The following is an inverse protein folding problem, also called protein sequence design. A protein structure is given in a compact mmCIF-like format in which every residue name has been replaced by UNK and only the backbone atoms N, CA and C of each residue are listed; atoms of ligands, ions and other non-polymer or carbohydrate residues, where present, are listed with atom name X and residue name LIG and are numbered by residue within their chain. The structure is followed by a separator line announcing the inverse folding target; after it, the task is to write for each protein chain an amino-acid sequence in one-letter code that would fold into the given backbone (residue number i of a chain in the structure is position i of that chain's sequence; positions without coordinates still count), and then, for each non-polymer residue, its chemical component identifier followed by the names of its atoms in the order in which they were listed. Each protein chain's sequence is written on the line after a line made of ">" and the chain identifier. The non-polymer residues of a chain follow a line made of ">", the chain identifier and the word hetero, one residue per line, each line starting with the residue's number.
data_IF_547092349533
#
_entry.id   IF_547092349533
#
_cell.length_a   1.000
_cell.length_b   1.000
_cell.length_c   1.000
_cell.angle_alpha   90.00
_cell.angle_beta   90.00
_cell.angle_gamma   90.00
#
_symmetry.space_group_name_H-M   'P 1'
#
loop_
_entity.id
_entity.type
_entity.pdbx_description
1 polymer ?
#
# COMPACT_ATOMS: atom_id res chain seq x y z
N UNK A 1 -17.13 30.47 9.59
CA UNK A 1 -17.15 28.94 8.65
C UNK A 1 -18.53 28.33 9.35
N UNK A 2 -19.81 28.37 8.76
CA UNK A 2 -20.71 27.44 9.46
C UNK A 2 -20.90 25.97 8.58
N UNK A 3 -20.36 25.14 9.93
CA UNK A 3 -19.91 23.82 9.77
C UNK A 3 -21.57 23.29 8.88
N UNK A 4 -21.53 22.35 7.74
CA UNK A 4 -22.77 22.20 7.22
C UNK A 4 -23.21 20.98 8.33
N UNK A 5 -22.71 20.31 9.29
CA UNK A 5 -23.18 19.16 9.78
C UNK A 5 -22.28 19.58 11.30
N UNK A 6 -22.81 18.72 12.24
CA UNK A 6 -21.42 18.55 13.39
C UNK A 6 -20.92 17.16 13.34
N UNK A 7 -19.64 17.33 13.36
CA UNK A 7 -18.81 15.81 13.23
C UNK A 7 -19.08 14.77 14.38
N UNK A 8 -19.83 15.36 15.38
CA UNK A 8 -20.30 14.46 16.31
C UNK A 8 -21.16 13.53 15.87
N UNK A 9 -22.02 13.72 14.87
CA UNK A 9 -23.31 13.16 14.09
C UNK A 9 -22.31 12.01 12.72
N UNK A 10 -21.21 12.18 12.69
CA UNK A 10 -20.46 11.43 12.01
C UNK A 10 -20.04 10.00 12.49
N UNK A 11 -19.27 10.34 13.64
CA UNK A 11 -18.79 9.51 14.82
C UNK A 11 -20.30 8.48 15.04
N UNK A 12 -21.88 9.07 15.40
CA UNK A 12 -22.69 8.62 15.87
C UNK A 12 -22.99 7.44 14.43
N UNK A 13 -22.92 7.94 13.45
CA UNK A 13 -22.92 7.44 12.17
C UNK A 13 -22.42 5.79 12.25
N UNK A 14 -20.89 5.95 12.34
CA UNK A 14 -19.78 4.92 11.90
C UNK A 14 -20.05 3.95 13.07
N UNK A 15 -19.78 4.25 14.26
CA UNK A 15 -21.03 3.33 15.17
C UNK A 15 -22.13 2.69 14.78
N UNK A 16 -23.40 3.24 14.36
CA UNK A 16 -24.35 2.71 13.50
C UNK A 16 -24.55 2.04 12.78
N UNK A 17 -23.38 2.08 11.66
CA UNK A 17 -23.28 1.14 10.47
C UNK A 17 -22.02 -0.11 10.86
N UNK A 18 -20.73 0.53 12.13
CA UNK A 18 -19.98 -0.75 12.39
C UNK A 18 -20.51 -2.05 13.21
N UNK A 19 -21.77 -1.17 13.98
CA UNK A 19 -22.80 -2.45 15.38
C UNK A 19 -23.70 -3.08 14.06
N UNK A 20 -24.29 -2.62 13.03
CA UNK A 20 -25.74 -3.06 12.08
C UNK A 20 -26.79 -2.43 13.37
N UNK A 21 -26.54 -1.79 14.17
CA UNK A 21 -28.00 -1.52 15.15
C UNK A 21 -27.46 -0.02 16.05
N UNK A 22 -28.69 0.07 15.83
CA UNK A 22 -28.59 1.62 16.76
C UNK A 22 -29.06 1.19 18.04
N UNK A 23 -29.21 0.75 18.54
CA UNK A 23 -29.30 0.24 20.12
C UNK A 23 -27.51 0.15 20.31
N UNK A 24 -27.00 -1.02 19.93
CA UNK A 24 -25.52 -1.28 20.44
C UNK A 24 -24.72 0.11 19.99
N UNK A 25 -24.92 0.87 18.82
CA UNK A 25 -24.28 1.85 18.96
C UNK A 25 -24.52 3.25 20.10
N UNK A 26 -25.39 2.79 20.54
CA UNK A 26 -26.09 3.70 21.59
C UNK A 26 -25.46 4.01 22.82
N UNK A 27 -25.14 1.88 23.36
CA UNK A 27 -24.41 1.59 24.54
C UNK A 27 -23.06 1.77 24.54
N UNK A 28 -22.86 1.82 23.35
CA UNK A 28 -21.15 2.13 22.67
C UNK A 28 -21.16 3.39 23.43
N UNK A 29 -21.67 4.68 23.04
CA UNK A 29 -21.52 5.82 22.83
C UNK A 29 -21.99 6.43 24.31
N UNK A 30 -22.58 6.01 25.09
CA UNK A 30 -23.22 6.52 26.31
C UNK A 30 -24.69 7.09 25.82
N UNK A 31 -24.84 7.36 25.07
CA UNK A 31 -26.21 7.80 24.77
C UNK A 31 -27.76 6.81 24.64
N UNK A 32 -28.90 7.18 24.90
CA UNK A 32 -30.15 6.54 24.30
C UNK A 32 -30.08 6.48 22.51
N UNK A 33 -30.72 4.52 22.47
CA UNK A 33 -31.16 4.62 21.25
C UNK A 33 -31.99 5.82 20.50
N UNK A 34 -32.92 6.77 20.82
CA UNK A 34 -33.70 7.94 20.12
C UNK A 34 -32.10 8.90 19.92
N UNK A 35 -31.79 8.83 20.82
CA UNK A 35 -30.79 10.21 20.68
C UNK A 35 -30.05 9.89 19.64
N UNK A 36 -29.39 8.86 19.60
CA UNK A 36 -28.59 8.19 18.11
C UNK A 36 -29.48 8.57 16.98
N UNK A 37 -30.79 7.76 17.37
CA UNK A 37 -32.03 7.77 15.98
C UNK A 37 -31.79 9.57 15.40
N UNK A 38 -32.26 10.04 16.74
CA UNK A 38 -31.95 11.95 16.33
C UNK A 38 -30.77 12.26 15.74
N UNK A 39 -29.77 12.15 15.94
CA UNK A 39 -28.46 12.72 15.29
C UNK A 39 -28.18 12.36 14.30
N UNK A 40 -28.19 10.67 13.76
CA UNK A 40 -28.60 10.58 12.74
C UNK A 40 -29.54 11.37 11.55
N UNK A 41 -30.83 11.29 11.93
CA UNK A 41 -32.16 12.02 11.31
C UNK A 41 -32.01 12.79 11.39
N UNK A 42 -30.61 14.30 12.59
CA UNK A 42 -30.35 15.61 11.65
C UNK A 42 -29.05 15.38 10.73
N UNK A 43 -28.43 14.67 10.57
CA UNK A 43 -27.59 14.45 9.45
C UNK A 43 -28.26 14.31 8.23
N UNK A 44 -29.49 13.41 8.04
CA UNK A 44 -29.97 12.83 7.14
C UNK A 44 -30.76 14.71 6.32
N UNK A 45 -31.31 15.22 7.49
CA UNK A 45 -31.77 16.54 6.95
C UNK A 45 -31.08 17.57 6.71
N UNK A 46 -29.59 17.67 7.20
CA UNK A 46 -28.83 18.54 6.64
C UNK A 46 -28.04 18.43 5.68
N UNK A 47 -27.71 16.77 5.27
CA UNK A 47 -27.31 16.63 4.01
C UNK A 47 -28.22 16.00 2.77
N UNK A 48 -29.61 16.36 3.14
CA UNK A 48 -30.55 16.37 2.40
C UNK A 48 -30.48 14.73 1.43
N UNK A 49 -29.69 13.80 2.40
CA UNK A 49 -30.10 12.29 1.66
C UNK A 49 -30.06 11.85 2.90
N UNK A 50 -30.47 10.55 2.62
CA UNK A 50 -30.48 9.37 3.69
C UNK A 50 -28.90 8.79 3.79
N UNK A 51 -28.63 8.63 4.83
CA UNK A 51 -26.99 8.43 5.05
C UNK A 51 -26.99 6.73 5.17
N UNK A 52 -28.12 6.17 5.81
CA UNK A 52 -28.07 4.65 6.44
C UNK A 52 -29.54 4.18 5.98
N UNK A 53 -29.53 2.90 5.62
CA UNK A 53 -30.46 1.61 5.12
C UNK A 53 -31.08 1.03 6.78
N UNK A 54 -32.13 1.38 7.11
CA UNK A 54 -32.10 0.69 8.81
C UNK A 54 -32.40 -1.32 8.72
N UNK A 55 -32.49 -1.04 7.51
CA UNK A 55 -32.97 -3.14 7.43
C UNK A 55 -32.11 -3.56 6.10
N UNK A 56 -31.55 -3.87 6.02
CA UNK A 56 -30.28 -4.47 7.35
C UNK A 56 -29.82 -3.08 7.39
N UNK A 57 -29.19 -2.99 8.58
CA UNK A 57 -28.26 -1.50 8.84
C UNK A 57 -27.27 -1.65 7.99
N UNK A 58 -26.56 -0.62 6.91
CA UNK A 58 -25.80 -0.46 6.45
C UNK A 58 -25.95 1.11 6.23
N UNK A 59 -24.47 1.72 5.28
CA UNK A 59 -24.44 2.61 4.75
C UNK A 59 -25.19 2.64 3.13
N UNK A 60 -25.56 4.32 3.18
CA UNK A 60 -25.92 4.19 1.64
C UNK A 60 -24.59 4.94 0.74
N UNK A 61 -24.93 4.99 -0.05
CA UNK A 61 -23.84 5.51 -1.19
C UNK A 61 -23.38 7.40 -0.36
N UNK A 62 -23.93 7.79 -0.05
CA UNK A 62 -24.20 9.22 0.90
C UNK A 62 -23.13 9.03 2.22
N UNK A 63 -23.92 7.95 2.81
CA UNK A 63 -23.50 7.45 4.06
C UNK A 63 -22.04 7.21 4.06
N UNK A 64 -21.44 6.25 3.24
CA UNK A 64 -19.86 6.00 2.57
C UNK A 64 -19.30 7.05 2.81
N UNK A 65 -19.39 8.30 2.13
CA UNK A 65 -18.42 9.33 1.86
C UNK A 65 -18.87 10.31 3.20
N UNK A 66 -19.70 10.33 3.73
CA UNK A 66 -19.37 10.47 5.58
C UNK A 66 -18.98 9.60 6.46
N UNK A 67 -19.14 8.36 6.20
CA UNK A 67 -17.86 7.52 7.15
C UNK A 67 -16.24 7.60 6.48
N UNK A 68 -16.27 7.91 5.33
CA UNK A 68 -14.92 8.20 4.75
C UNK A 68 -14.66 9.84 4.77
N UNK A 69 -15.37 10.80 5.23
CA UNK A 69 -15.34 11.81 6.01
C UNK A 69 -14.91 11.77 7.49
N UNK A 70 -15.59 10.81 8.21
CA UNK A 70 -15.51 10.97 9.63
C UNK A 70 -13.65 10.16 9.79
N UNK A 71 -13.43 9.01 9.17
CA UNK A 71 -12.20 8.87 9.09
C UNK A 71 -11.09 9.74 9.03
N UNK A 72 -11.46 10.25 8.04
CA UNK A 72 -10.07 11.14 7.95
C UNK A 72 -10.20 12.81 9.11
N UNK A 73 -11.02 12.88 9.96
CA UNK A 73 -11.48 13.70 11.28
C UNK A 73 -10.87 13.20 11.95
N UNK A 74 -11.06 11.92 12.62
CA UNK A 74 -10.20 11.47 13.25
C UNK A 74 -8.85 10.98 13.44
N UNK A 75 -8.41 10.62 12.32
CA UNK A 75 -7.03 10.61 12.06
C UNK A 75 -6.31 12.02 12.11
N UNK A 76 -7.31 12.90 11.77
CA UNK A 76 -6.49 14.31 12.24
C UNK A 76 -6.44 14.85 13.39
N UNK A 77 -7.47 14.57 13.99
CA UNK A 77 -7.60 15.02 15.52
C UNK A 77 -6.39 13.96 16.09
N UNK A 78 -6.37 12.46 15.69
CA UNK A 78 -5.18 11.64 16.79
C UNK A 78 -4.01 12.13 16.32
N UNK A 79 -3.61 12.20 15.42
CA UNK A 79 -2.30 13.11 14.52
C UNK A 79 -1.94 14.04 15.82
N UNK A 80 -2.99 15.03 15.80
CA UNK A 80 -2.85 16.76 16.37
C UNK A 80 -2.62 16.35 17.78
N UNK A 81 -3.19 15.48 18.72
CA UNK A 81 -2.99 14.64 19.68
C UNK A 81 -1.46 13.79 20.14
N UNK A 82 -1.27 13.17 19.31
CA UNK A 82 0.06 13.04 19.29
C UNK A 82 0.89 13.83 19.47
N UNK A 83 1.18 14.81 18.26
CA UNK A 83 1.86 15.76 18.04
C UNK A 83 2.01 16.43 19.03
N UNK A 84 0.53 16.96 20.11
CA UNK A 84 1.26 17.77 21.38
C UNK A 84 1.42 16.69 21.80
N UNK A 85 1.45 15.81 22.31
CA UNK A 85 1.96 14.75 23.36
C UNK A 85 3.27 14.75 23.41
N UNK A 86 4.09 14.64 22.08
CA UNK A 86 5.41 14.51 21.65
C UNK A 86 5.78 16.05 21.35
N UNK A 87 5.01 17.50 21.70
CA UNK A 87 5.81 18.19 22.01
C UNK A 87 5.77 18.63 23.66
N UNK A 88 5.02 17.94 24.32
CA UNK A 88 4.87 18.12 26.02
C UNK A 88 5.78 17.20 26.55
N UNK A 89 6.21 15.73 26.19
CA UNK A 89 6.87 15.06 26.21
C UNK A 89 8.73 15.31 26.23
N UNK A 90 8.52 15.71 24.85
CA UNK A 90 10.22 15.67 24.02
C UNK A 90 10.30 14.76 23.37
N UNK A 91 9.45 13.54 23.37
CA UNK A 91 9.37 12.72 22.23
C UNK A 91 9.43 13.02 20.92
N UNK A 92 9.95 11.91 20.22
CA UNK A 92 10.36 12.20 18.83
C UNK A 92 8.66 12.06 17.94
N UNK A 93 7.56 11.99 18.51
CA UNK A 93 6.27 11.57 17.79
C UNK A 93 6.42 10.15 17.54
N UNK A 94 5.28 9.94 16.75
CA UNK A 94 5.35 8.83 15.61
C UNK A 94 5.19 8.69 14.08
N UNK A 95 5.73 7.72 13.58
CA UNK A 95 5.67 7.52 12.19
C UNK A 95 4.96 5.73 11.86
N UNK A 96 3.97 6.02 10.92
CA UNK A 96 3.52 4.66 10.61
C UNK A 96 3.64 4.64 9.17
N UNK A 97 4.84 3.53 8.84
CA UNK A 97 4.93 3.38 7.63
C UNK A 97 4.11 2.63 6.98
N UNK A 98 3.49 2.63 5.94
CA UNK A 98 3.17 1.16 5.08
C UNK A 98 4.18 1.17 3.81
N UNK A 99 4.57 -0.26 3.26
CA UNK A 99 5.11 -0.61 2.47
C UNK A 99 4.79 -2.52 1.81
N UNK A 100 4.82 -2.25 0.18
CA UNK A 100 4.99 -3.49 -0.20
C UNK A 100 6.01 -4.37 -0.17
N UNK A 101 5.93 -5.39 -0.26
CA UNK A 101 6.76 -6.84 0.33
C UNK A 101 8.35 -6.59 -0.34
N UNK A 102 8.32 -5.99 -1.28
CA UNK A 102 10.06 -6.09 -1.77
C UNK A 102 10.32 -4.31 -1.53
N UNK A 103 9.70 -3.51 -1.38
CA UNK A 103 10.30 -2.23 -0.84
C UNK A 103 10.45 -2.65 0.76
N UNK A 104 9.94 -3.11 1.45
CA UNK A 104 9.71 -3.24 2.99
C UNK A 104 11.36 -4.16 3.01
N UNK A 105 11.04 -5.15 2.03
CA UNK A 105 12.44 -5.98 2.67
C UNK A 105 13.83 -5.72 1.84
N UNK A 106 13.79 -4.57 1.28
CA UNK A 106 15.29 -3.40 0.41
C UNK A 106 15.19 -2.04 0.83
N UNK A 107 14.91 -0.83 0.52
CA UNK A 107 14.76 0.09 0.48
C UNK A 107 14.18 0.37 1.75
N UNK A 108 13.13 0.12 2.51
CA UNK A 108 12.70 0.70 3.91
C UNK A 108 13.95 0.21 4.76
N UNK A 109 14.37 -1.04 5.14
CA UNK A 109 15.35 -0.70 5.97
C UNK A 109 16.81 -0.10 6.13
N UNK A 110 17.16 0.42 5.08
CA UNK A 110 18.20 1.44 5.40
C UNK A 110 17.69 2.87 6.04
N UNK A 111 16.59 3.18 5.26
CA UNK A 111 15.79 4.34 5.36
C UNK A 111 15.41 4.81 6.95
N UNK A 112 14.82 3.87 7.60
CA UNK A 112 14.27 3.05 9.05
C UNK A 112 15.82 3.51 9.57
N UNK A 113 16.95 2.58 9.60
CA UNK A 113 17.87 2.64 10.31
C UNK A 113 18.40 4.03 10.37
N UNK A 114 18.43 4.90 9.21
CA UNK A 114 18.87 6.59 9.32
C UNK A 114 18.60 7.21 10.03
N UNK A 115 16.78 7.05 9.80
CA UNK A 115 15.70 7.37 10.91
C UNK A 115 15.97 7.73 12.46
N UNK A 116 16.06 6.21 12.99
CA UNK A 116 16.35 5.93 14.18
C UNK A 116 17.57 6.24 14.81
N UNK A 117 18.75 6.25 13.84
CA UNK A 117 20.18 6.76 14.29
C UNK A 117 19.90 8.48 14.72
N UNK A 118 19.13 9.21 13.93
CA UNK A 118 19.23 10.81 14.06
C UNK A 118 17.84 11.24 14.93
N UNK A 119 17.09 10.08 14.95
CA UNK A 119 15.86 10.67 15.49
C UNK A 119 15.14 9.73 16.72
N UNK A 120 16.07 9.01 17.67
CA UNK A 120 16.05 7.98 18.96
C UNK A 120 14.59 7.55 19.12
N UNK A 121 14.34 8.87 19.30
CA UNK A 121 13.14 9.41 20.51
C UNK A 121 11.41 8.94 18.93
N UNK A 122 11.86 8.43 18.04
CA UNK A 122 10.76 8.57 16.90
C UNK A 122 10.15 7.04 17.21
N UNK A 123 8.80 7.02 17.33
CA UNK A 123 8.36 5.55 17.32
C UNK A 123 8.10 5.48 15.69
N UNK A 124 8.79 4.13 15.75
CA UNK A 124 8.33 3.82 13.82
C UNK A 124 7.38 2.85 13.74
N UNK A 125 6.39 2.40 13.50
CA UNK A 125 5.35 1.14 13.16
C UNK A 125 5.92 1.12 11.46
N UNK A 126 6.38 -0.50 11.05
CA UNK A 126 6.47 -0.76 10.02
C UNK A 126 5.08 -1.40 9.63
N UNK A 127 3.91 -1.78 8.83
CA UNK A 127 3.27 -2.71 8.04
C UNK A 127 3.60 -2.87 6.48
N UNK A 128 3.48 -4.55 6.45
CA UNK A 128 3.69 -4.64 4.62
C UNK A 128 1.99 -4.65 4.54
N UNK A 129 1.86 -3.80 3.34
CA UNK A 129 0.62 -3.97 2.67
C UNK A 129 0.64 -4.24 1.21
N UNK A 130 -0.40 -5.15 1.00
CA UNK A 130 -0.86 -4.79 -0.48
C UNK A 130 -1.18 -3.70 -1.07
N UNK A 131 -1.15 -3.38 -2.63
CA UNK A 131 -1.27 -2.18 -2.94
C UNK A 131 -2.39 -1.65 -3.07
N UNK A 132 -3.26 -2.64 -3.39
CA UNK A 132 -5.08 -1.68 -3.80
C UNK A 132 -5.29 -1.47 -2.07
N UNK A 133 -4.96 -1.69 -1.16
CA UNK A 133 -4.76 -1.48 0.76
C UNK A 133 -4.74 0.23 1.01
N UNK A 134 -3.72 0.09 0.10
CA UNK A 134 -2.93 1.60 0.58
C UNK A 134 -3.63 3.10 0.82
N UNK A 135 -4.23 3.29 -0.40
CA UNK A 135 -5.08 4.33 -0.65
C UNK A 135 -5.95 4.24 0.66
N UNK A 136 -6.48 3.47 0.69
CA UNK A 136 -7.69 3.57 1.93
C UNK A 136 -7.14 3.37 3.70
N UNK A 137 -5.92 2.66 3.86
CA UNK A 137 -5.40 2.72 5.26
C UNK A 137 -4.38 4.70 5.24
N UNK A 138 -4.42 5.06 4.35
CA UNK A 138 -4.04 6.46 4.42
C UNK A 138 -5.10 7.20 4.26
N UNK A 139 -5.99 7.18 3.82
CA UNK A 139 -7.19 8.40 4.31
C UNK A 139 -7.68 7.68 5.48
N UNK A 140 -7.98 6.64 6.28
CA UNK A 140 -8.19 6.45 7.18
C UNK A 140 -6.71 6.62 8.61
N UNK A 141 -5.93 6.78 8.08
CA UNK A 141 -4.86 7.59 8.80
C UNK A 141 -4.05 6.24 9.63
N UNK A 142 -4.54 4.99 9.61
CA UNK A 142 -3.46 3.84 9.70
C UNK A 142 -2.12 4.25 9.55
N UNK A 143 -1.65 4.64 8.95
CA UNK A 143 -0.61 5.10 8.21
C UNK A 143 -0.49 6.50 7.87
N UNK A 144 1.21 7.00 7.72
CA UNK A 144 1.33 7.98 7.71
C UNK A 144 2.03 8.46 6.20
N UNK A 145 2.96 7.50 5.54
CA UNK A 145 3.29 7.33 4.74
C UNK A 145 3.39 5.93 4.36
N UNK A 146 2.97 5.83 2.29
CA UNK A 146 3.59 4.43 1.67
C UNK A 146 4.56 5.11 0.95
N UNK A 147 5.31 3.45 0.89
CA UNK A 147 5.76 3.04 -0.63
C UNK A 147 4.83 2.50 -1.45
N UNK A 148 4.62 2.96 -2.15
CA UNK A 148 3.36 2.51 -3.39
C UNK A 148 4.42 1.96 -4.79
N UNK A 149 3.75 1.09 -5.60
CA UNK A 149 4.53 1.15 -7.26
C UNK A 149 2.74 1.27 -8.27
N UNK A 150 3.19 1.78 -9.30
CA UNK A 150 2.30 1.85 -10.29
C UNK A 150 3.48 1.02 -11.38
N UNK A 151 2.61 0.08 -12.59
CA UNK A 151 3.29 -0.23 -13.85
C UNK A 151 3.33 0.51 -14.84
N UNK A 152 4.45 0.93 -15.24
CA UNK A 152 4.82 2.11 -16.14
C UNK A 152 3.39 1.46 -17.15
N UNK A 153 2.99 0.45 -18.03
CA UNK A 153 1.93 0.24 -18.71
C UNK A 153 0.64 0.59 -18.33
N UNK A 154 0.16 0.78 -17.06
CA UNK A 154 -0.67 0.43 -16.70
C UNK A 154 -0.99 1.55 -15.44
N UNK A 155 -0.67 2.98 -15.32
CA UNK A 155 -0.91 3.44 -14.14
C UNK A 155 -2.08 3.52 -13.45
N UNK A 156 -2.11 3.67 -12.42
CA UNK A 156 -3.32 4.09 -11.63
C UNK A 156 -3.24 5.33 -11.70
N UNK A 157 -4.85 5.71 -10.91
CA UNK A 157 -5.26 7.08 -10.63
C UNK A 157 -4.70 7.71 -9.47
N UNK A 158 -4.10 8.85 -9.03
CA UNK A 158 -3.83 9.13 -8.04
C UNK A 158 -4.96 9.79 -7.15
N UNK A 159 -5.69 9.53 -5.98
CA UNK A 159 -6.71 9.84 -5.32
C UNK A 159 -6.88 11.33 -5.15
N UNK A 160 -7.62 12.28 -5.39
CA UNK A 160 -7.76 13.30 -4.86
C UNK A 160 -7.12 13.27 -3.21
N UNK A 161 -6.36 14.54 -2.96
CA UNK A 161 -5.52 14.35 -1.31
C UNK A 161 -5.20 13.55 -0.61
N UNK A 162 -4.05 13.01 -1.90
CA UNK A 162 -3.07 12.03 -1.69
C UNK A 162 -1.95 13.19 -2.74
N UNK A 163 -0.57 12.87 -2.03
CA UNK A 163 0.62 13.69 -2.77
C UNK A 163 1.35 12.19 -3.09
N UNK A 164 1.75 11.95 -4.35
CA UNK A 164 2.70 10.50 -4.53
C UNK A 164 3.97 11.39 -5.11
N UNK A 165 4.91 11.35 -4.80
CA UNK A 165 6.42 11.37 -5.13
C UNK A 165 7.17 10.32 -5.99
N UNK A 166 7.62 10.30 -7.03
CA UNK A 166 8.36 9.28 -7.45
C UNK A 166 9.77 9.12 -6.64
N UNK A 167 9.89 7.86 -6.57
CA UNK A 167 11.06 7.24 -5.93
C UNK A 167 11.95 7.01 -6.90
N UNK A 168 11.81 5.95 -7.71
CA UNK A 168 12.62 5.01 -8.92
C UNK A 168 12.00 4.21 -9.69
N UNK A 169 12.79 4.42 -10.93
CA UNK A 169 12.08 2.97 -11.76
C UNK A 169 12.89 1.43 -11.00
N UNK A 170 11.99 0.51 -11.00
CA UNK A 170 12.46 -0.43 -10.65
C UNK A 170 11.82 -1.80 -11.96
N UNK A 171 12.62 -2.71 -12.71
CA UNK A 171 12.58 -2.92 -13.65
C UNK A 171 12.59 -4.43 -13.31
N UNK A 172 11.50 -4.87 -14.15
CA UNK A 172 11.07 -6.74 -13.94
C UNK A 172 12.19 -7.03 -14.71
N UNK A 173 12.88 -8.53 -13.82
CA UNK A 173 13.91 -8.82 -14.81
C UNK A 173 13.10 -10.38 -14.51
N UNK A 174 13.76 -11.17 -15.89
CA UNK A 174 13.77 -12.75 -16.16
C UNK A 174 14.81 -12.82 -15.41
N UNK A 175 14.38 -14.29 -14.49
CA UNK A 175 15.41 -14.73 -13.37
C UNK A 175 15.07 -16.28 -14.04
N UNK A 176 16.91 -16.47 -14.34
CA UNK A 176 16.93 -17.73 -14.81
C UNK A 176 17.74 -18.94 -13.92
N UNK A 177 17.82 -20.20 -14.07
CA UNK A 177 18.76 -21.24 -13.49
C UNK A 177 20.07 -20.84 -14.11
N UNK A 178 21.28 -20.42 -13.01
CA UNK A 178 22.93 -20.08 -13.47
C UNK A 178 23.07 -21.30 -14.62
N UNK A 179 22.56 -22.28 -14.65
CA UNK A 179 22.96 -23.63 -15.69
C UNK A 179 22.05 -23.30 -16.92
N UNK A 180 21.23 -22.86 -17.27
CA UNK A 180 20.51 -21.84 -18.01
C UNK A 180 21.55 -21.65 -19.57
N UNK A 181 20.75 -22.35 -20.97
CA UNK A 181 22.12 -21.96 -22.07
C UNK A 181 21.86 -20.43 -22.00
N UNK A 182 20.71 -19.53 -21.89
CA UNK A 182 20.41 -18.11 -21.82
C UNK A 182 21.32 -17.46 -20.57
N UNK A 183 21.90 -17.85 -19.63
CA UNK A 183 22.47 -17.12 -18.57
C UNK A 183 23.60 -16.42 -18.69
N UNK A 184 24.00 -16.78 -19.89
CA UNK A 184 25.38 -15.50 -20.40
C UNK A 184 24.90 -14.71 -21.44
N UNK A 185 24.01 -14.48 -21.32
CA UNK A 185 23.34 -13.74 -22.64
C UNK A 185 23.34 -12.00 -22.07
N UNK A 186 23.27 -11.05 -22.67
CA UNK A 186 22.75 -9.60 -22.45
C UNK A 186 20.94 -9.13 -21.74
N UNK A 187 20.45 -10.35 -22.03
CA UNK A 187 19.27 -9.96 -22.27
C UNK A 187 18.40 -11.21 -23.00
N UNK A 188 16.91 -11.20 -22.28
CA UNK A 188 16.24 -11.79 -23.15
C UNK A 188 14.89 -11.65 -23.89
N UNK A 189 13.99 -12.35 -24.68
CA UNK A 189 12.46 -11.95 -25.10
C UNK A 189 11.77 -13.10 -24.19
N UNK A 190 10.24 -13.03 -24.38
CA UNK A 190 9.55 -14.00 -24.21
C UNK A 190 9.77 -15.18 -25.04
N UNK A 191 10.64 -15.19 -26.07
CA UNK A 191 10.11 -15.48 -27.51
C UNK A 191 11.53 -16.65 -27.31
N UNK A 192 12.42 -16.33 -26.78
CA UNK A 192 13.30 -16.87 -26.27
C UNK A 192 13.64 -18.04 -25.45
N UNK A 193 12.24 -17.84 -24.40
CA UNK A 193 11.89 -18.67 -23.40
C UNK A 193 10.59 -19.92 -23.79
N UNK A 194 10.02 -19.89 -25.30
CA UNK A 194 9.01 -20.51 -25.45
C UNK A 194 8.38 -22.38 -24.50
N UNK A 195 9.63 -22.44 -24.66
CA UNK A 195 9.78 -24.19 -23.59
C UNK A 195 9.97 -24.35 -22.26
N UNK A 196 10.22 -23.25 -21.69
CA UNK A 196 11.00 -23.16 -20.15
C UNK A 196 9.65 -23.26 -19.80
N UNK A 197 9.66 -23.95 -18.55
CA UNK A 197 8.23 -23.53 -17.40
C UNK A 197 8.45 -22.29 -16.60
N UNK A 198 7.45 -21.89 -16.51
CA UNK A 198 7.17 -20.70 -15.35
C UNK A 198 6.81 -21.25 -14.47
N UNK A 199 7.37 -20.38 -13.43
CA UNK A 199 6.70 -20.31 -11.97
C UNK A 199 6.13 -18.92 -11.74
N UNK A 200 4.52 -18.95 -11.96
CA UNK A 200 3.66 -17.96 -11.92
C UNK A 200 3.52 -17.80 -10.35
N UNK A 201 3.68 -16.23 -9.74
CA UNK A 201 3.56 -16.04 -8.72
C UNK A 201 2.23 -15.28 -8.79
N UNK A 202 1.47 -15.28 -7.39
CA UNK A 202 0.17 -14.50 -6.98
C UNK A 202 -0.02 -13.47 -7.44
N UNK A 203 1.70 -12.35 -7.03
CA UNK A 203 1.11 -10.80 -8.08
C UNK A 203 1.60 -10.96 -9.31
N UNK A 204 2.29 -11.67 -9.96
CA UNK A 204 2.16 -11.80 -11.33
C UNK A 204 0.93 -11.88 -12.00
N UNK A 205 0.40 -12.95 -11.38
CA UNK A 205 -0.97 -13.17 -12.35
C UNK A 205 -1.94 -11.77 -12.12
N UNK A 206 -2.04 -11.06 -11.16
CA UNK A 206 -3.10 -9.81 -11.40
C UNK A 206 -2.21 -9.09 -11.57
N UNK A 207 -1.14 -9.11 -11.49
CA UNK A 207 -0.60 -7.35 -11.95
C UNK A 207 -0.21 -7.24 -13.60
N UNK A 208 0.48 -8.49 -14.04
CA UNK A 208 0.62 -8.46 -15.62
C UNK A 208 -0.52 -9.29 -16.34
N UNK A 209 -1.59 -8.94 -16.04
CA UNK A 209 -2.66 -9.64 -16.51
C UNK A 209 -2.82 -8.63 -17.79
N UNK A 210 -2.78 -6.94 -17.24
CA UNK A 210 -3.03 -5.82 -18.72
C UNK A 210 -1.16 -6.32 -19.10
N UNK A 211 -0.46 -6.90 -18.96
CA UNK A 211 0.82 -6.92 -19.68
C UNK A 211 0.68 -7.18 -21.32
N UNK A 212 1.95 -6.91 -21.78
CA UNK A 212 1.80 -7.25 -23.24
C UNK A 212 2.46 -9.11 -23.34
N UNK A 213 2.79 -8.90 -21.84
CA UNK A 213 3.04 -11.16 -22.01
C UNK A 213 1.99 -11.84 -22.00
N UNK A 214 0.71 -11.41 -21.49
CA UNK A 214 -0.82 -12.08 -21.61
C UNK A 214 -0.56 -12.55 -22.76
N UNK A 215 -0.54 -14.11 -22.91
CA UNK A 215 -0.74 -14.91 -23.71
C UNK A 215 0.66 -15.45 -24.49
N UNK A 216 1.82 -14.89 -24.47
CA UNK A 216 3.26 -15.19 -25.21
C UNK A 216 3.99 -15.75 -24.33
N UNK A 217 3.72 -16.41 -22.88
CA UNK A 217 4.59 -17.39 -21.93
C UNK A 217 4.43 -18.65 -22.24
N UNK A 218 4.69 -19.24 -23.53
CA UNK A 218 5.22 -20.60 -23.91
C UNK A 218 4.28 -21.76 -23.38
N UNK A 219 4.24 -22.44 -24.37
CA UNK A 219 3.44 -23.71 -23.60
C UNK A 219 4.15 -24.54 -22.75
N UNK A 220 4.96 -24.15 -22.29
CA UNK A 220 6.07 -25.20 -21.06
C UNK A 220 4.99 -25.71 -20.06
N UNK A 221 5.54 -26.43 -18.75
CA UNK A 221 5.06 -26.63 -18.06
C UNK A 221 4.86 -25.83 -16.76
N UNK A 222 3.51 -25.02 -16.27
CA UNK A 222 3.37 -24.06 -15.24
C UNK A 222 3.88 -24.61 -13.67
N UNK A 223 4.38 -23.69 -12.88
CA UNK A 223 3.80 -23.82 -11.59
C UNK A 223 3.79 -22.97 -10.77
N UNK A 224 2.46 -22.97 -10.48
CA UNK A 224 1.68 -21.69 -9.96
C UNK A 224 1.93 -21.56 -8.15
N UNK A 225 3.13 -21.12 -7.54
CA UNK A 225 2.83 -20.59 -6.54
C UNK A 225 2.17 -19.33 -6.14
N UNK A 226 1.23 -20.06 -5.08
CA UNK A 226 0.57 -18.95 -4.45
C UNK A 226 1.18 -18.64 -3.16
N UNK A 227 2.11 -18.17 -2.99
CA UNK A 227 2.40 -17.48 -2.06
C UNK A 227 2.90 -16.02 -2.04
N UNK A 228 3.76 -15.11 -1.26
CA UNK A 228 3.64 -13.89 -1.32
C UNK A 228 5.64 -13.56 -1.01
N UNK A 229 5.97 -15.14 -1.26
CA UNK A 229 7.38 -15.00 -0.55
C UNK A 229 8.47 -15.09 -1.56
N UNK A 230 9.12 -14.31 -2.03
CA UNK A 230 9.80 -13.74 -3.12
C UNK A 230 11.46 -14.83 -3.17
N UNK A 231 11.12 -15.08 -1.87
CA UNK A 231 12.48 -15.77 -1.24
C UNK A 231 12.21 -17.24 -2.10
N UNK A 232 10.91 -17.69 -2.36
CA UNK A 232 10.24 -19.14 -1.99
C UNK A 232 10.19 -19.16 -3.64
N UNK A 233 10.28 -18.46 -4.21
CA UNK A 233 10.09 -18.13 -6.03
C UNK A 233 11.93 -18.70 -6.37
N UNK A 234 12.47 -16.92 -5.53
CA UNK A 234 13.80 -17.93 -6.00
C UNK A 234 14.81 -18.89 -6.13
N UNK A 235 14.29 -19.63 -4.89
CA UNK A 235 14.47 -21.03 -4.58
C UNK A 235 14.31 -21.93 -5.30
N UNK A 236 12.94 -22.10 -6.09
CA UNK A 236 12.63 -23.04 -6.95
C UNK A 236 13.15 -22.48 -8.51
N UNK A 237 13.54 -21.23 -8.78
CA UNK A 237 14.30 -20.96 -10.00
C UNK A 237 15.65 -21.27 -9.71
N UNK A 238 16.31 -21.54 -8.60
CA UNK A 238 17.60 -22.06 -8.30
C UNK A 238 17.66 -23.91 -8.48
N UNK A 239 16.58 -24.00 -8.42
CA UNK A 239 16.04 -25.77 -7.91
C UNK A 239 16.46 -26.28 -9.57
N UNK A 240 16.03 -25.52 -10.54
CA UNK A 240 15.94 -25.50 -12.04
C UNK A 240 14.33 -25.72 -12.23
N UNK A 241 13.55 -25.52 -11.39
CA UNK A 241 12.40 -25.97 -11.89
C UNK A 241 11.22 -25.29 -12.72
N UNK A 242 11.85 -23.98 -13.04
CA UNK A 242 11.35 -22.55 -13.96
C UNK A 242 12.45 -21.85 -14.26
N UNK A 243 11.42 -20.90 -14.92
CA UNK A 243 11.96 -19.19 -14.84
C UNK A 243 10.50 -18.22 -14.67
N UNK A 244 11.15 -16.99 -13.68
CA UNK A 244 10.37 -16.35 -13.08
C UNK A 244 10.03 -15.10 -13.66
N UNK A 245 9.59 -14.50 -13.78
CA UNK A 245 9.61 -12.58 -13.42
C UNK A 245 9.36 -11.85 -12.53
N UNK A 246 10.51 -11.50 -11.57
CA UNK A 246 10.94 -10.89 -10.50
C UNK A 246 11.28 -9.60 -11.09
N UNK A 247 10.98 -8.19 -10.08
CA UNK A 247 11.57 -7.00 -9.66
C UNK A 247 13.23 -7.04 -9.28
N UNK A 248 13.89 -5.93 -9.84
CA UNK A 248 15.14 -5.93 -9.75
C UNK A 248 15.39 -5.98 -8.20
N UNK A 249 14.22 -4.80 -7.50
CA UNK A 249 14.45 -4.56 -6.56
C UNK A 249 14.73 -6.05 -4.90
N UNK A 250 14.08 -6.83 -5.64
CA UNK A 250 14.37 -8.40 -4.70
C UNK A 250 15.53 -9.01 -5.39
N UNK A 251 16.57 -8.35 -6.10
CA UNK A 251 17.70 -9.44 -6.60
C UNK A 251 19.07 -9.24 -5.98
N UNK A 252 18.95 -8.20 -5.19
CA UNK A 252 20.23 -7.70 -4.30
C UNK A 252 20.70 -8.31 -3.62
N UNK A 253 19.96 -9.40 -2.95
CA UNK A 253 20.11 -10.69 -2.25
C UNK A 253 20.09 -11.75 -2.78
N UNK A 254 19.99 -12.01 -4.00
CA UNK A 254 19.54 -13.39 -4.23
C UNK A 254 20.01 -14.68 -4.24
N UNK A 255 19.89 -15.60 -4.05
CA UNK A 255 20.32 -17.12 -3.59
C UNK A 255 21.19 -17.20 -4.58
N UNK A 256 22.52 -17.99 -4.38
CA UNK A 256 23.62 -18.54 -5.29
C UNK A 256 22.56 -19.63 -6.15
N UNK A 257 22.82 -19.71 -7.72
CA UNK A 257 22.24 -20.84 -8.62
C UNK A 257 21.25 -20.01 -9.38
N UNK A 258 21.19 -18.57 -9.30
CA UNK A 258 20.09 -17.78 -9.85
C UNK A 258 21.14 -16.87 -10.79
N UNK A 259 20.56 -16.51 -12.14
CA UNK A 259 20.97 -15.11 -12.96
C UNK A 259 19.43 -14.38 -13.28
N UNK A 260 19.46 -13.18 -13.31
CA UNK A 260 18.69 -12.12 -13.69
C UNK A 260 19.04 -11.09 -14.38
N UNK A 261 18.35 -11.52 -15.55
CA UNK A 261 18.46 -10.70 -17.47
C UNK A 261 17.63 -9.72 -17.54
N UNK A 262 17.60 -8.59 -17.99
CA UNK A 262 16.93 -7.51 -18.69
C UNK A 262 16.12 -8.28 -19.54
N UNK A 263 14.55 -8.08 -19.23
CA UNK A 263 13.73 -8.36 -20.64
C UNK A 263 13.60 -7.10 -21.89
N UNK A 264 13.92 -7.29 -22.83
CA UNK A 264 14.37 -6.52 -23.79
C UNK A 264 13.03 -5.89 -24.59
N UNK A 265 12.21 -7.31 -24.78
CA UNK A 265 10.79 -6.58 -25.30
C UNK A 265 9.40 -7.42 -25.04
N UNK A 266 8.44 -6.83 -24.42
CA UNK A 266 8.60 -5.47 -23.93
C UNK A 266 9.36 -5.85 -22.81
N UNK A 267 9.63 -4.15 -22.01
CA UNK A 267 10.42 -3.93 -21.10
C UNK A 267 9.54 -3.41 -20.51
N UNK A 268 9.17 -4.05 -19.06
CA UNK A 268 8.22 -4.05 -17.90
C UNK A 268 8.97 -3.40 -16.62
N UNK A 269 8.26 -1.93 -16.49
CA UNK A 269 9.32 -1.39 -15.88
C UNK A 269 7.87 -1.30 -14.64
N UNK A 270 8.10 -1.14 -13.10
CA UNK A 270 7.57 -0.83 -12.34
C UNK A 270 8.07 0.82 -11.56
N UNK A 271 7.00 1.67 -11.48
CA UNK A 271 7.54 3.06 -10.95
C UNK A 271 7.23 3.43 -9.50
N UNK A 272 8.07 3.12 -9.01
CA UNK A 272 7.80 3.43 -7.06
C UNK A 272 7.62 4.49 -6.64
N UNK A 273 7.00 5.35 -5.48
CA UNK A 273 6.59 6.27 -4.90
C UNK A 273 6.84 6.21 -3.61
N UNK A 274 6.34 7.29 -3.21
CA UNK A 274 6.39 7.57 -1.85
C UNK A 274 4.69 8.10 -2.03
N UNK A 275 4.03 8.06 -0.96
CA UNK A 275 2.36 8.33 -1.14
C UNK A 275 1.91 8.97 0.50
N UNK A 276 2.00 9.90 0.66
CA UNK A 276 0.74 10.19 1.62
C UNK A 276 -0.39 11.75 1.78
N UNK A 277 -1.41 11.92 2.70
CA UNK A 277 -2.10 12.63 2.50
C UNK A 277 -1.80 14.11 2.06
N UNK A 278 -2.16 14.75 1.41
CA UNK A 278 -1.83 16.31 0.70
C UNK A 278 -2.53 17.11 2.14
N UNK A 279 -1.83 17.32 3.80
CA UNK A 279 -1.98 17.79 4.30
C UNK A 279 -1.00 18.87 4.51
N UNK A 280 -1.09 20.15 5.22
CA UNK A 280 -0.80 21.57 5.36
C UNK A 280 0.31 20.74 6.65
N UNK A 281 0.24 19.48 7.65
CA UNK A 281 0.61 18.98 8.68
C UNK A 281 1.92 17.83 8.50
N UNK A 282 2.20 18.12 7.24
CA UNK A 282 3.63 16.71 7.65
C UNK A 282 4.59 16.84 8.19
N UNK A 283 4.36 16.01 9.20
CA UNK A 283 5.53 16.13 10.19
C UNK A 283 7.08 16.11 9.63
N UNK A 284 7.79 16.47 10.63
CA UNK A 284 9.36 16.71 10.23
C UNK A 284 10.34 15.81 10.13
N UNK A 285 9.18 14.20 11.19
CA UNK A 285 9.74 12.80 10.94
C UNK A 285 9.43 12.40 9.47
N UNK A 286 8.38 12.91 9.57
CA UNK A 286 7.63 12.08 8.30
C UNK A 286 8.60 12.52 6.84
N UNK A 287 8.74 14.15 6.66
CA UNK A 287 9.88 14.48 5.91
C UNK A 287 10.94 13.83 5.66
N UNK A 288 12.04 13.45 7.13
CA UNK A 288 13.04 13.13 7.10
C UNK A 288 12.87 11.52 6.52
N UNK A 289 11.60 10.68 7.04
CA UNK A 289 12.08 9.58 6.55
C UNK A 289 11.97 9.81 4.85
N UNK A 290 10.49 10.51 4.30
CA UNK A 290 10.88 11.03 2.70
C UNK A 290 12.35 10.66 2.08
N UNK A 291 13.01 11.89 2.78
CA UNK A 291 14.12 12.20 2.50
C UNK A 291 15.51 10.68 2.65
N UNK A 292 15.37 10.28 3.71
CA UNK A 292 16.24 8.65 3.60
C UNK A 292 15.53 7.66 2.82
N UNK A 293 14.32 7.37 2.41
CA UNK A 293 13.90 6.34 1.42
C UNK A 293 14.36 6.90 -0.06
N UNK A 294 14.35 8.28 -0.33
CA UNK A 294 15.51 8.79 -1.88
C UNK A 294 16.81 8.79 -1.22
N UNK A 295 17.46 8.54 -0.13
CA UNK A 295 18.76 8.36 -0.23
C UNK A 295 19.05 6.92 -0.76
N UNK A 296 17.98 5.90 0.22
CA UNK A 296 17.95 4.44 -0.21
C UNK A 296 17.84 3.69 -1.31
N UNK A 297 17.43 5.02 -2.17
CA UNK A 297 17.32 4.26 -3.68
C UNK A 297 17.84 4.67 -4.38
N UNK A 298 19.10 5.70 -4.24
CA UNK A 298 20.01 5.88 -4.98
C UNK A 298 21.46 5.16 -4.83
N UNK A 299 21.53 4.12 -3.43
CA UNK A 299 22.28 2.77 -3.50
C UNK A 299 22.20 1.91 -4.12
N UNK A 300 20.83 1.84 -4.97
CA UNK A 300 20.55 0.43 -5.84
C UNK A 300 20.41 1.13 -7.24
#
# INVERSE_FOLDING_TARGET
>A
MSWLFDPRHLVTLAAVVRHGSFAAAAEELGYTQSAVSQQVAELERRVGARVVVRRPVRATEAGQVLLDTESAISVSMSRAATELAALADGTGGEVRLGAFISAAASIVPPALARLRATHPAVHITLRELEQRETHALLFRGEIDLAVTFDYEHAPGPVPTGLTQEHLMDDPIMVVLPAGHPLAGTDGVTPADLPSDAWINTAVDARDLAASPLEGDRGSGHRLDFDGMDFRTALNLVAAGLGVALLPRLLLSDAPPGVVALPMRQPTLVRRLYTCRLDTRGVTASIRRLEMYLREAVAEF
#
